data_IF_103988261263
#
_entry.id   IF_103988261263
#
_cell.length_a   1.000
_cell.length_b   1.000
_cell.length_c   1.000
_cell.angle_alpha   90.00
_cell.angle_beta   90.00
_cell.angle_gamma   90.00
#
_symmetry.space_group_name_H-M   'P 1'
#
loop_
_entity.id
_entity.type
_entity.pdbx_description
1 polymer ?
#
# COMPACT_ATOMS: atom_id res chain seq x y z
N UNK A 1 25.28 22.96 16.19
CA UNK A 1 25.50 21.32 16.04
C UNK A 1 26.02 21.32 14.69
N UNK A 2 26.36 21.69 13.67
CA UNK A 2 27.05 21.21 12.53
C UNK A 2 27.39 20.01 11.97
N UNK A 3 27.88 19.35 13.28
CA UNK A 3 28.30 18.16 12.83
C UNK A 3 27.31 17.13 12.90
N UNK A 4 26.48 17.10 13.68
CA UNK A 4 25.74 16.31 13.80
C UNK A 4 24.38 16.28 12.85
N UNK A 5 24.08 17.13 12.35
CA UNK A 5 23.57 17.66 11.34
C UNK A 5 23.85 16.87 9.21
N UNK A 6 25.31 16.96 9.88
CA UNK A 6 26.37 16.14 8.28
C UNK A 6 26.28 14.83 8.65
N UNK A 7 26.50 14.01 9.71
CA UNK A 7 26.67 12.99 10.32
C UNK A 7 25.16 12.23 9.62
N UNK A 8 23.93 13.11 10.39
CA UNK A 8 22.43 12.72 9.97
C UNK A 8 22.51 12.44 8.76
N UNK A 9 22.49 13.40 8.26
CA UNK A 9 22.12 14.02 6.22
C UNK A 9 23.03 12.79 5.38
N UNK A 10 24.72 12.74 5.78
CA UNK A 10 24.85 11.44 5.02
C UNK A 10 24.57 9.98 5.46
N UNK A 11 23.81 9.53 6.62
CA UNK A 11 23.40 8.50 6.78
C UNK A 11 22.27 8.25 6.75
N UNK A 12 21.31 9.50 5.67
CA UNK A 12 19.84 9.35 5.52
C UNK A 12 20.23 9.32 3.99
N UNK A 13 21.11 10.13 3.62
CA UNK A 13 21.32 9.41 2.08
C UNK A 13 21.15 7.99 1.67
N UNK A 14 21.49 7.16 2.28
CA UNK A 14 21.82 5.92 1.94
C UNK A 14 20.54 5.10 1.95
N UNK A 15 20.55 4.34 1.38
CA UNK A 15 18.97 3.26 1.49
C UNK A 15 18.66 2.55 2.24
N UNK A 16 19.24 2.81 3.98
CA UNK A 16 19.40 2.19 4.90
C UNK A 16 19.12 3.08 5.88
N UNK A 17 18.28 4.01 5.52
CA UNK A 17 18.16 5.33 6.56
C UNK A 17 16.79 5.10 7.02
N UNK A 18 16.88 4.27 8.72
CA UNK A 18 16.05 3.95 9.32
C UNK A 18 16.13 4.71 10.63
N UNK A 19 15.34 5.85 11.22
CA UNK A 19 15.71 6.68 12.06
C UNK A 19 15.86 5.93 13.64
N UNK A 20 15.21 4.66 13.40
CA UNK A 20 16.39 3.85 14.53
C UNK A 20 17.28 3.43 14.53
N UNK A 21 18.61 3.31 13.32
CA UNK A 21 19.22 2.74 12.91
C UNK A 21 19.98 4.26 13.21
N UNK A 22 19.78 4.95 12.84
CA UNK A 22 20.29 6.43 12.91
C UNK A 22 20.69 6.74 13.84
N UNK A 23 19.50 6.27 15.35
CA UNK A 23 19.65 6.59 16.39
C UNK A 23 21.28 5.95 17.36
N UNK A 24 21.20 4.76 16.80
CA UNK A 24 22.38 4.05 16.82
C UNK A 24 24.20 4.49 16.35
N UNK A 25 23.32 4.82 15.61
CA UNK A 25 24.88 5.83 14.14
C UNK A 25 25.57 7.40 14.86
N UNK A 26 24.13 8.03 15.90
CA UNK A 26 24.09 9.61 16.37
C UNK A 26 24.88 9.03 17.70
N UNK A 27 24.46 7.73 18.65
CA UNK A 27 24.85 7.62 19.63
C UNK A 27 26.32 7.19 19.75
N UNK A 28 26.85 7.10 18.84
CA UNK A 28 28.47 6.30 18.24
C UNK A 28 29.26 7.31 18.06
N UNK A 29 28.48 7.94 16.97
CA UNK A 29 29.43 9.26 16.10
C UNK A 29 29.37 10.51 16.30
N UNK A 30 27.97 10.80 17.40
CA UNK A 30 27.69 11.83 17.50
C UNK A 30 26.77 12.17 19.02
N UNK A 31 26.89 11.92 19.64
CA UNK A 31 26.60 12.04 20.81
C UNK A 31 26.00 13.51 21.40
N UNK A 32 24.49 13.32 21.70
CA UNK A 32 23.87 14.68 22.24
C UNK A 32 25.04 15.09 23.50
N UNK A 33 25.42 16.51 23.41
CA UNK A 33 25.73 17.45 24.31
C UNK A 33 25.23 17.49 25.69
N UNK A 34 23.55 17.16 26.02
CA UNK A 34 22.90 17.11 27.17
C UNK A 34 23.60 16.08 27.65
N UNK A 35 23.93 14.81 27.27
CA UNK A 35 24.33 13.60 27.74
C UNK A 35 23.36 12.80 28.10
N UNK A 36 22.30 13.15 26.58
CA UNK A 36 20.97 12.39 26.31
C UNK A 36 21.35 11.61 25.64
N UNK A 37 20.32 10.44 25.68
CA UNK A 37 20.76 9.74 24.01
C UNK A 37 19.78 9.77 23.44
N UNK A 38 20.30 9.61 21.40
CA UNK A 38 19.95 9.54 20.68
C UNK A 38 18.47 8.31 20.84
N UNK A 39 17.22 9.15 20.88
CA UNK A 39 16.16 7.98 20.45
C UNK A 39 15.44 7.77 19.06
N UNK A 40 14.57 7.11 18.44
CA UNK A 40 14.50 6.90 17.12
C UNK A 40 13.63 8.15 17.05
N UNK A 41 12.69 8.51 18.17
CA UNK A 41 11.87 9.75 18.36
C UNK A 41 12.60 10.61 18.26
N UNK A 42 13.62 11.52 19.19
CA UNK A 42 14.73 12.57 19.30
C UNK A 42 15.21 12.36 17.58
N UNK A 43 15.80 11.47 17.29
CA UNK A 43 15.85 11.24 15.72
C UNK A 43 15.25 12.20 14.73
N UNK A 44 13.98 11.87 14.97
CA UNK A 44 12.88 11.57 14.04
C UNK A 44 12.39 13.14 13.94
N UNK A 45 12.62 13.94 15.50
CA UNK A 45 11.78 15.30 15.39
C UNK A 45 13.23 15.68 15.16
N UNK A 46 14.44 15.76 15.36
CA UNK A 46 15.81 16.62 14.98
C UNK A 46 15.90 16.47 12.97
N UNK A 47 15.39 15.42 12.21
CA UNK A 47 15.46 15.30 11.25
C UNK A 47 14.51 16.23 10.27
N UNK A 48 13.27 16.24 10.71
CA UNK A 48 12.15 16.87 10.62
C UNK A 48 11.86 18.68 11.19
N UNK A 49 12.84 18.55 11.73
CA UNK A 49 13.44 20.35 12.24
C UNK A 49 14.73 20.58 11.68
N UNK A 50 15.24 19.96 10.68
CA UNK A 50 16.52 20.02 10.21
C UNK A 50 16.16 20.21 8.76
N UNK A 51 14.70 19.72 8.34
CA UNK A 51 14.65 19.73 6.89
C UNK A 51 15.32 18.08 6.25
N UNK A 52 16.32 17.19 6.83
CA UNK A 52 16.77 16.01 6.57
C UNK A 52 15.75 14.97 6.35
N UNK A 53 15.90 15.05 5.07
CA UNK A 53 14.66 13.83 4.56
C UNK A 53 15.62 12.67 4.09
N UNK A 54 14.22 11.37 4.69
CA UNK A 54 14.86 9.45 4.44
C UNK A 54 14.63 9.92 2.69
N UNK A 55 15.98 9.31 2.01
CA UNK A 55 15.87 8.44 0.70
C UNK A 55 15.23 7.08 0.36
N UNK A 56 14.85 6.54 1.62
CA UNK A 56 14.62 5.10 2.22
C UNK A 56 12.94 5.00 1.26
N UNK A 57 12.77 4.42 0.35
CA UNK A 57 11.53 3.99 0.09
C UNK A 57 10.77 3.28 0.83
N UNK A 58 9.24 3.91 1.62
CA UNK A 58 8.57 3.64 2.29
C UNK A 58 8.45 2.04 2.04
N UNK A 59 8.89 0.94 1.89
CA UNK A 59 8.69 -0.96 1.26
C UNK A 59 6.81 -1.17 1.74
N UNK A 60 6.38 0.17 2.70
CA UNK A 60 5.29 -0.47 3.31
C UNK A 60 4.13 0.50 3.64
N UNK A 61 3.86 1.21 2.74
CA UNK A 61 3.06 1.89 3.28
C UNK A 61 1.38 1.35 2.89
N UNK A 62 0.78 1.61 3.67
CA UNK A 62 -0.66 0.69 3.47
C UNK A 62 -1.40 1.15 3.10
N UNK A 63 -1.28 2.45 2.00
CA UNK A 63 -1.77 2.94 0.70
C UNK A 63 -1.57 2.54 -0.44
N UNK A 64 -0.06 2.16 -0.56
CA UNK A 64 0.34 1.38 -1.64
C UNK A 64 -0.52 0.33 -1.87
N UNK A 65 -0.46 -0.50 -1.15
CA UNK A 65 -1.50 -2.18 -1.47
C UNK A 65 -3.03 -1.74 -1.45
N UNK A 66 -2.95 -1.03 -0.74
CA UNK A 66 -4.72 -0.35 -1.14
C UNK A 66 -4.84 0.23 -2.86
N UNK A 67 -3.94 0.94 -3.36
CA UNK A 67 -3.89 1.63 -4.42
C UNK A 67 -3.69 0.21 -5.25
N UNK A 68 -2.94 -0.34 -4.97
CA UNK A 68 -2.68 -1.70 -6.10
C UNK A 68 -3.84 -2.23 -6.27
N UNK A 69 -4.50 -3.08 -5.39
CA UNK A 69 -5.72 -3.58 -5.19
C UNK A 69 -6.80 -2.59 -6.04
N UNK A 70 -7.02 -1.42 -5.81
CA UNK A 70 -7.90 -0.60 -6.22
C UNK A 70 -7.72 -0.48 -8.01
N UNK A 71 -6.41 -0.69 -8.54
CA UNK A 71 -5.97 -0.19 -9.68
C UNK A 71 -6.26 -1.97 -10.35
N UNK A 72 -5.81 -2.86 -10.22
CA UNK A 72 -5.79 -3.87 -10.17
C UNK A 72 -7.11 -4.13 -10.45
N UNK A 73 -8.71 -4.11 -9.56
CA UNK A 73 -9.64 -4.26 -9.68
C UNK A 73 -10.30 -3.29 -10.93
N UNK A 74 -10.00 -2.51 -11.04
CA UNK A 74 -10.17 -1.23 -12.12
C UNK A 74 -9.85 -2.17 -13.19
N UNK A 75 -8.71 -2.61 -13.79
CA UNK A 75 -7.96 -3.27 -14.71
C UNK A 75 -8.85 -4.60 -15.03
N UNK A 76 -9.26 -5.68 -14.04
CA UNK A 76 -9.89 -6.71 -14.50
C UNK A 76 -11.44 -6.33 -14.87
N UNK A 77 -12.54 -5.51 -14.23
CA UNK A 77 -13.71 -4.67 -14.73
C UNK A 77 -13.52 -4.61 -16.18
N UNK A 78 -12.40 -3.73 -16.46
CA UNK A 78 -12.17 -2.71 -17.68
C UNK A 78 -12.02 -3.90 -19.14
N UNK A 79 -11.14 -4.62 -18.74
CA UNK A 79 -10.91 -5.92 -19.78
C UNK A 79 -12.47 -7.02 -19.78
N UNK A 80 -12.87 -7.02 -18.76
CA UNK A 80 -14.17 -7.98 -18.57
C UNK A 80 -15.24 -7.13 -19.86
N UNK A 81 -15.10 -5.95 -19.78
CA UNK A 81 -16.23 -5.15 -20.15
C UNK A 81 -15.73 -5.09 -21.50
N UNK A 82 -14.51 -4.96 -21.76
CA UNK A 82 -14.03 -5.02 -23.21
C UNK A 82 -14.21 -6.45 -24.01
N UNK A 83 -14.43 -7.64 -23.12
CA UNK A 83 -14.40 -8.51 -23.48
C UNK A 83 -15.89 -9.02 -24.12
N UNK A 84 -16.66 -8.35 -22.59
CA UNK A 84 -18.47 -8.78 -23.07
C UNK A 84 -18.71 -7.66 -24.33
N UNK A 85 -18.36 -6.69 -24.82
CA UNK A 85 -19.04 -5.78 -25.32
C UNK A 85 -17.87 -6.41 -26.94
N UNK A 86 -17.06 -6.83 -27.24
CA UNK A 86 -16.65 -7.47 -28.39
C UNK A 86 -17.39 -8.92 -28.41
N UNK A 87 -17.95 -9.27 -27.55
CA UNK A 87 -19.10 -10.57 -27.81
C UNK A 87 -20.44 -10.29 -27.84
N UNK A 88 -20.45 -9.14 -27.80
CA UNK A 88 -22.19 -8.44 -28.63
C UNK A 88 -22.82 -8.42 -26.75
N UNK A 89 -22.41 -9.07 -25.68
CA UNK A 89 -22.87 -9.13 -24.43
C UNK A 89 -22.73 -7.75 -22.93
N UNK A 90 -23.49 -7.63 -22.71
CA UNK A 90 -23.31 -6.12 -21.41
C UNK A 90 -23.01 -6.80 -19.89
N UNK A 91 -22.81 -6.66 -19.22
CA UNK A 91 -22.61 -6.66 -17.59
C UNK A 91 -23.67 -7.17 -16.64
N UNK A 92 -24.54 -6.83 -17.43
CA UNK A 92 -26.25 -7.30 -17.12
C UNK A 92 -26.39 -8.75 -17.34
N UNK A 93 -25.40 -9.17 -18.67
CA UNK A 93 -26.15 -10.70 -19.16
C UNK A 93 -24.99 -11.76 -18.94
N UNK A 94 -24.36 -11.57 -17.69
CA UNK A 94 -23.66 -12.29 -16.76
C UNK A 94 -23.80 -12.46 -15.22
N UNK A 95 -24.64 -11.76 -14.84
CA UNK A 95 -25.26 -11.37 -13.41
C UNK A 95 -25.92 -12.68 -13.29
N UNK A 96 -25.93 -13.60 -12.31
CA UNK A 96 -25.42 -12.95 -10.97
C UNK A 96 -23.54 -13.84 -11.56
N UNK A 97 -22.71 -13.03 -11.00
CA UNK A 97 -21.27 -12.84 -11.10
C UNK A 97 -20.45 -14.57 -11.06
N UNK A 98 -19.18 -14.57 -11.50
CA UNK A 98 -19.44 -15.90 -10.88
C UNK A 98 -17.25 -15.62 -11.43
N UNK A 99 -16.55 -16.00 -10.11
CA UNK A 99 -14.91 -15.99 -10.28
C UNK A 99 -14.18 -16.52 -11.37
N UNK A 100 -14.84 -17.48 -11.90
CA UNK A 100 -14.37 -18.56 -12.98
C UNK A 100 -15.09 -17.42 -14.19
N UNK A 101 -15.63 -17.11 -14.46
CA UNK A 101 -15.86 -16.35 -15.97
C UNK A 101 -15.61 -14.95 -15.68
N UNK A 102 -15.24 -14.23 -14.59
CA UNK A 102 -14.89 -12.73 -14.80
C UNK A 102 -13.04 -13.24 -14.97
N UNK A 103 -12.44 -14.78 -14.68
CA UNK A 103 -11.00 -15.01 -14.71
C UNK A 103 -10.70 -15.21 -16.22
N UNK A 104 -11.89 -15.48 -17.35
CA UNK A 104 -11.72 -16.14 -17.92
C UNK A 104 -12.23 -14.37 -18.92
N UNK A 105 -12.74 -14.03 -18.69
CA UNK A 105 -13.34 -12.61 -19.60
C UNK A 105 -12.34 -11.32 -19.44
N UNK A 106 -11.19 -11.70 -18.28
CA UNK A 106 -10.80 -10.44 -17.85
C UNK A 106 -9.04 -10.65 -17.93
N UNK A 107 -8.80 -12.21 -18.79
CA UNK A 107 -7.36 -12.89 -19.08
C UNK A 107 -6.74 -12.66 -17.06
N UNK A 108 -7.41 -12.27 -16.26
CA UNK A 108 -6.27 -12.26 -15.51
C UNK A 108 -6.04 -13.34 -14.69
N UNK A 109 -4.68 -13.72 -13.70
CA UNK A 109 -4.83 -14.61 -13.13
C UNK A 109 -5.33 -14.82 -11.59
N UNK A 110 -6.29 -16.22 -11.69
CA UNK A 110 -7.26 -16.40 -10.81
C UNK A 110 -6.77 -15.84 -9.28
N UNK A 111 -5.86 -16.38 -9.08
CA UNK A 111 -5.11 -15.76 -7.71
C UNK A 111 -5.55 -14.16 -7.55
N UNK A 112 -5.03 -13.33 -8.87
CA UNK A 112 -5.60 -11.73 -8.46
C UNK A 112 -6.91 -11.74 -8.23
N UNK A 113 -8.10 -12.54 -9.30
CA UNK A 113 -9.21 -12.16 -9.35
C UNK A 113 -9.74 -12.70 -7.91
N UNK A 114 -9.50 -14.05 -7.28
CA UNK A 114 -9.72 -14.21 -6.31
C UNK A 114 -9.64 -13.20 -4.91
N UNK A 115 -8.08 -12.93 -4.94
CA UNK A 115 -7.88 -12.25 -3.90
C UNK A 115 -8.71 -10.81 -3.45
N UNK A 116 -9.00 -10.41 -4.50
CA UNK A 116 -9.85 -8.92 -4.79
C UNK A 116 -11.22 -9.16 -4.55
N UNK A 117 -11.75 -10.56 -5.16
CA UNK A 117 -13.54 -10.77 -5.33
C UNK A 117 -14.36 -9.70 -4.51
N UNK A 118 -14.37 -10.01 -3.80
CA UNK A 118 -15.34 -9.61 -2.46
C UNK A 118 -15.19 -7.77 -2.93
N UNK A 119 -14.42 -7.11 -3.23
CA UNK A 119 -15.00 -5.88 -3.55
C UNK A 119 -15.05 -5.54 -5.37
N UNK A 120 -14.56 -6.31 -5.58
CA UNK A 120 -14.53 -6.81 -7.07
C UNK A 120 -16.02 -6.99 -7.01
N UNK A 121 -16.46 -8.15 -7.07
CA UNK A 121 -18.22 -8.33 -7.24
C UNK A 121 -18.69 -7.52 -6.79
N UNK A 122 -18.24 -6.87 -5.79
CA UNK A 122 -19.55 -5.15 -5.47
C UNK A 122 -19.33 -4.31 -6.25
N UNK A 123 -17.87 -3.78 -6.93
CA UNK A 123 -17.74 -3.22 -7.90
C UNK A 123 -18.16 -3.55 -9.43
N UNK A 124 -18.80 -5.12 -9.52
CA UNK A 124 -19.57 -5.73 -11.00
C UNK A 124 -21.02 -5.00 -10.41
N UNK A 125 -21.64 -5.48 -9.37
CA UNK A 125 -23.09 -5.42 -8.81
C UNK A 125 -23.09 -3.89 -8.72
N UNK A 126 -22.42 -2.70 -9.00
CA UNK A 126 -22.91 -1.67 -8.66
C UNK A 126 -22.81 -1.57 -10.51
N UNK A 127 -22.03 -1.56 -11.22
CA UNK A 127 -22.17 -1.94 -12.47
C UNK A 127 -23.19 -1.97 -13.19
N UNK A 128 -24.04 -3.14 -13.13
CA UNK A 128 -24.71 -3.65 -13.33
C UNK A 128 -26.32 -3.57 -12.95
N UNK A 129 -25.86 -2.05 -12.27
CA UNK A 129 -27.37 -1.63 -11.30
C UNK A 129 -28.30 -2.51 -10.21
N UNK A 130 -27.40 -3.91 -10.01
CA UNK A 130 -27.46 -4.53 -8.75
C UNK A 130 -27.09 -4.39 -7.23
N UNK A 131 -27.74 -4.36 -6.42
CA UNK A 131 -27.40 -4.05 -4.72
C UNK A 131 -26.43 -4.86 -4.72
N UNK A 132 -25.24 -3.96 -3.84
CA UNK A 132 -23.83 -4.64 -3.04
C UNK A 132 -24.64 -5.46 -2.50
N UNK A 133 -23.34 -6.61 -1.97
CA UNK A 133 -23.40 -7.46 -1.24
C UNK A 133 -22.79 -6.81 0.31
N UNK A 134 -23.06 -7.00 1.44
CA UNK A 134 -23.09 -6.20 2.60
C UNK A 134 -21.47 -6.76 3.14
N UNK A 135 -20.92 -5.65 3.16
CA UNK A 135 -19.20 -6.21 3.81
C UNK A 135 -19.58 -6.44 5.26
N UNK A 136 -18.79 -7.94 5.02
CA UNK A 136 -18.66 -8.33 6.37
C UNK A 136 -17.48 -8.41 7.06
N UNK A 137 -17.37 -7.42 7.65
CA UNK A 137 -16.13 -6.83 8.44
C UNK A 137 -15.65 -8.15 9.27
N UNK A 138 -14.34 -8.55 8.46
CA UNK A 138 -13.91 -9.05 9.41
C UNK A 138 -12.99 -8.52 10.63
N UNK A 139 -13.27 -8.73 11.24
CA UNK A 139 -12.39 -8.30 12.40
C UNK A 139 -11.47 -9.08 12.74
N UNK A 140 -10.40 -8.87 12.57
CA UNK A 140 -8.83 -8.84 12.82
C UNK A 140 -8.82 -9.15 14.27
N UNK A 141 -8.76 -10.55 14.88
CA UNK A 141 -8.10 -10.44 16.22
C UNK A 141 -6.73 -10.13 16.09
N UNK A 142 -6.36 -8.97 16.25
CA UNK A 142 -5.00 -9.12 16.59
C UNK A 142 -4.71 -9.90 17.34
N UNK A 143 -3.84 -11.33 17.73
CA UNK A 143 -3.34 -11.84 18.57
C UNK A 143 -2.39 -10.82 19.31
N UNK A 144 -2.11 -10.96 20.55
CA UNK A 144 -1.28 -10.21 21.55
C UNK A 144 0.56 -11.07 21.13
#
# INVERSE_FOLDING_TARGET
MPHTEKTASEFMESDNGSYARLADHLNKYAPRSDGSRWTKDAVYHFCRTHSIQSKRRCKNQPGVGIRQRANTRKQIIAASIEALTASGRTITDIAPFSLKEITQLSGAPYINVKNNWPQLENELLILAGLPPKPRILTIIEDDE
#
